data_IF_180249552225
#
_entry.id   IF_180249552225
#
_cell.length_a   1.000
_cell.length_b   1.000
_cell.length_c   1.000
_cell.angle_alpha   90.00
_cell.angle_beta   90.00
_cell.angle_gamma   90.00
#
_symmetry.space_group_name_H-M   'P 1'
#
loop_
_entity.id
_entity.type
_entity.pdbx_description
1 polymer ?
#
# COMPACT_ATOMS: atom_id res chain seq x y z
N UNK A 1 57.01 5.21 -33.58
CA UNK A 1 58.01 5.82 -32.98
C UNK A 1 57.96 7.52 -34.15
N UNK A 2 56.94 8.57 -33.45
CA UNK A 2 56.48 9.45 -33.61
C UNK A 2 56.33 10.79 -32.60
N UNK A 3 57.10 11.65 -31.90
CA UNK A 3 57.23 13.03 -31.39
C UNK A 3 56.09 13.29 -30.36
N UNK A 4 56.26 13.81 -28.75
CA UNK A 4 55.31 14.06 -27.90
C UNK A 4 55.74 15.85 -28.34
N UNK A 5 54.86 16.96 -28.13
CA UNK A 5 54.75 18.35 -27.77
C UNK A 5 55.37 19.06 -28.13
N UNK A 6 54.79 20.64 -28.29
CA UNK A 6 54.04 21.15 -27.31
C UNK A 6 53.89 22.56 -28.24
N UNK A 7 52.43 23.44 -28.09
CA UNK A 7 52.49 24.75 -27.73
C UNK A 7 50.91 24.98 -27.98
N UNK A 8 50.23 26.02 -26.99
CA UNK A 8 48.90 26.85 -27.46
C UNK A 8 49.71 28.22 -27.42
N UNK A 9 48.59 28.83 -28.02
CA UNK A 9 48.62 29.77 -27.39
C UNK A 9 46.64 30.46 -27.35
N UNK A 10 46.41 30.60 -26.14
CA UNK A 10 45.53 31.77 -25.51
C UNK A 10 45.06 32.51 -26.78
N UNK A 11 43.56 33.24 -26.37
CA UNK A 11 42.69 34.41 -26.64
C UNK A 11 42.03 34.20 -28.13
N UNK A 12 40.72 34.86 -28.06
CA UNK A 12 39.62 35.93 -27.04
C UNK A 12 38.66 35.04 -28.22
N UNK A 13 37.27 34.96 -27.40
CA UNK A 13 36.66 36.47 -27.11
C UNK A 13 35.09 35.83 -26.29
N UNK A 14 34.93 36.34 -25.17
CA UNK A 14 34.16 36.18 -24.12
C UNK A 14 32.85 36.61 -25.36
N UNK A 15 31.20 36.31 -24.97
CA UNK A 15 30.36 36.63 -24.99
C UNK A 15 29.26 36.09 -24.03
N UNK A 16 29.21 36.19 -22.67
CA UNK A 16 28.34 35.96 -21.98
C UNK A 16 27.05 36.60 -22.56
N UNK A 17 26.03 35.90 -22.18
CA UNK A 17 24.46 36.21 -21.72
C UNK A 17 23.96 35.64 -20.95
N UNK A 18 23.85 36.21 -19.66
CA UNK A 18 23.01 35.72 -18.32
C UNK A 18 21.64 34.88 -18.57
N UNK A 19 21.11 34.25 -17.09
CA UNK A 19 20.21 33.40 -16.80
C UNK A 19 18.91 33.63 -16.84
N UNK A 20 17.47 33.31 -17.67
CA UNK A 20 16.56 33.36 -17.55
C UNK A 20 15.53 32.66 -18.51
N UNK A 21 14.74 32.03 -18.01
CA UNK A 21 13.91 32.19 -16.83
C UNK A 21 13.50 30.76 -16.10
N UNK A 22 13.52 30.55 -15.36
CA UNK A 22 13.31 28.86 -14.72
C UNK A 22 12.39 29.07 -13.23
N UNK A 23 11.44 30.23 -13.38
CA UNK A 23 10.79 30.87 -12.27
C UNK A 23 9.54 31.44 -12.27
N UNK A 24 8.60 30.73 -12.84
CA UNK A 24 7.43 31.20 -13.18
C UNK A 24 6.59 30.40 -13.96
N UNK A 25 6.92 29.34 -14.05
CA UNK A 25 5.68 28.17 -14.62
C UNK A 25 5.79 27.05 -13.64
N UNK A 26 6.75 26.76 -12.54
CA UNK A 26 6.51 24.92 -11.51
C UNK A 26 5.87 25.69 -10.43
N UNK A 27 5.30 27.02 -10.23
CA UNK A 27 4.25 27.29 -8.83
C UNK A 27 2.80 27.11 -9.65
N UNK A 28 2.76 27.24 -10.49
CA UNK A 28 1.40 27.05 -11.26
C UNK A 28 0.73 25.39 -11.71
N UNK A 29 2.35 24.87 -11.99
CA UNK A 29 2.29 23.35 -12.37
C UNK A 29 2.23 22.98 -11.25
N UNK A 30 2.21 22.94 -10.52
CA UNK A 30 2.07 22.16 -8.83
C UNK A 30 0.75 21.85 -8.86
N UNK A 31 0.31 23.39 -8.48
CA UNK A 31 -1.31 23.91 -7.66
C UNK A 31 -2.41 23.02 -8.78
N UNK A 32 -1.83 23.22 -10.18
CA UNK A 32 -2.74 22.16 -10.94
C UNK A 32 -2.86 20.14 -10.64
N UNK A 33 -1.98 20.11 -10.27
CA UNK A 33 -1.44 19.05 -10.05
C UNK A 33 -1.88 18.40 -8.39
N UNK A 34 -1.95 19.54 -7.87
CA UNK A 34 -2.30 19.35 -6.14
C UNK A 34 -3.96 19.05 -6.31
N UNK A 35 -4.52 20.03 -6.84
CA UNK A 35 -6.10 19.72 -7.09
C UNK A 35 -6.73 18.43 -6.80
N UNK A 36 -6.72 17.70 -7.63
CA UNK A 36 -7.02 16.32 -8.71
C UNK A 36 -6.69 15.32 -7.47
N UNK A 37 -4.85 15.07 -7.08
CA UNK A 37 -4.57 14.07 -6.04
C UNK A 37 -5.21 14.59 -3.91
N UNK A 38 -6.02 15.82 -4.16
CA UNK A 38 -6.38 16.20 -3.00
C UNK A 38 -7.49 15.81 -2.80
N UNK A 39 -8.69 15.94 -4.01
CA UNK A 39 -9.77 15.71 -4.20
C UNK A 39 -9.72 13.70 -4.20
N UNK A 40 -8.71 13.35 -4.39
CA UNK A 40 -8.69 11.45 -4.81
C UNK A 40 -8.86 11.34 -3.02
N UNK A 41 -7.66 12.28 -2.28
CA UNK A 41 -7.09 11.88 -0.89
C UNK A 41 -8.33 12.00 -0.05
N UNK A 42 -9.42 13.21 -0.57
CA UNK A 42 -10.73 13.47 0.59
C UNK A 42 -11.28 12.83 0.63
N UNK A 43 -11.90 11.82 -1.27
CA UNK A 43 -12.61 11.08 -1.00
C UNK A 43 -12.60 9.59 -0.59
N UNK A 44 -11.08 9.28 -0.43
CA UNK A 44 -10.25 7.79 0.14
C UNK A 44 -10.74 8.31 1.88
N UNK A 45 -10.29 9.57 2.02
CA UNK A 45 -10.52 9.86 3.29
C UNK A 45 -11.95 9.10 4.15
N UNK A 46 -13.16 10.03 3.19
CA UNK A 46 -14.79 9.71 3.88
C UNK A 46 -14.51 8.46 3.77
N UNK A 47 -14.62 7.45 2.65
CA UNK A 47 -14.39 6.34 2.53
C UNK A 47 -13.74 5.50 3.81
N UNK A 48 -12.61 5.96 3.98
CA UNK A 48 -11.90 5.26 5.06
C UNK A 48 -12.84 5.81 6.54
N UNK A 49 -13.18 6.62 6.84
CA UNK A 49 -14.02 7.02 7.79
C UNK A 49 -15.02 6.05 8.02
N UNK A 50 -15.49 4.96 7.52
CA UNK A 50 -16.56 3.82 7.89
C UNK A 50 -15.96 2.80 8.43
N UNK A 51 -14.29 2.72 8.43
CA UNK A 51 -13.64 1.95 9.64
C UNK A 51 -13.94 2.18 11.25
N UNK A 52 -13.83 3.52 11.15
CA UNK A 52 -14.44 3.72 12.27
C UNK A 52 -15.64 3.82 13.15
N UNK A 53 -16.70 3.50 12.41
CA UNK A 53 -17.98 3.33 12.18
C UNK A 53 -18.30 1.37 12.96
N UNK A 54 -17.54 1.02 12.09
CA UNK A 54 -16.90 -0.60 12.38
C UNK A 54 -16.70 -1.05 13.21
N UNK A 55 -15.45 0.15 13.89
CA UNK A 55 -14.83 -0.32 15.08
C UNK A 55 -15.81 -0.06 16.40
N UNK A 56 -16.57 1.14 16.13
CA UNK A 56 -17.26 1.73 17.19
C UNK A 56 -18.75 0.80 17.28
N UNK A 57 -19.15 -0.22 16.45
CA UNK A 57 -19.60 -1.59 16.77
C UNK A 57 -19.46 -2.40 17.51
N UNK A 58 -18.18 -2.60 17.65
CA UNK A 58 -17.12 -3.58 18.38
C UNK A 58 -17.07 -2.89 19.55
N UNK A 59 -17.66 -1.97 20.37
CA UNK A 59 -16.89 -1.35 21.55
C UNK A 59 -16.56 -2.30 22.35
N UNK A 60 -17.65 -2.69 23.06
CA UNK A 60 -17.75 -3.68 23.92
C UNK A 60 -16.56 -4.80 23.42
N UNK A 61 -16.30 -5.08 22.18
CA UNK A 61 -15.50 -5.91 22.54
C UNK A 61 -13.99 -5.62 22.67
N UNK A 62 -13.94 -4.41 21.89
CA UNK A 62 -12.64 -3.53 22.26
C UNK A 62 -12.57 -3.19 23.90
N UNK A 63 -13.07 -2.71 24.85
CA UNK A 63 -13.06 -2.29 26.51
C UNK A 63 -12.96 -3.75 26.88
N UNK A 64 -13.14 -4.83 26.20
CA UNK A 64 -12.44 -5.93 27.06
C UNK A 64 -11.39 -6.67 26.54
N UNK A 65 -10.77 -5.85 25.08
CA UNK A 65 -9.45 -6.96 24.55
C UNK A 65 -8.66 -5.21 24.25
N UNK A 66 -8.67 -4.18 25.18
CA UNK A 66 -7.71 -3.34 24.45
C UNK A 66 -6.54 -3.50 23.77
N UNK A 67 -6.02 -4.82 24.22
CA UNK A 67 -4.59 -5.20 23.23
C UNK A 67 -4.75 -5.39 21.62
N UNK A 68 -5.92 -5.87 21.37
CA UNK A 68 -6.61 -6.18 20.19
C UNK A 68 -6.14 -4.57 19.62
N UNK A 69 -6.47 -3.53 19.82
CA UNK A 69 -6.44 -2.21 19.04
C UNK A 69 -4.73 -2.08 18.46
N UNK A 70 -3.94 -2.65 19.23
CA UNK A 70 -2.40 -2.15 18.81
C UNK A 70 -2.28 -2.79 17.81
N UNK A 71 -3.08 -4.10 17.50
CA UNK A 71 -2.40 -5.39 16.62
C UNK A 71 -3.50 -4.80 15.06
N UNK A 72 -4.73 -4.47 15.51
CA UNK A 72 -5.43 -3.65 14.33
C UNK A 72 -4.63 -2.75 13.11
N UNK A 73 -3.79 -2.10 13.90
CA UNK A 73 -3.44 -1.00 12.88
C UNK A 73 -2.09 -1.92 12.17
N UNK A 74 -1.38 -2.77 12.78
CA UNK A 74 -0.41 -3.82 12.42
C UNK A 74 -1.12 -4.85 11.23
N UNK A 75 -2.16 -5.06 11.47
CA UNK A 75 -2.87 -6.28 10.68
C UNK A 75 -3.34 -5.57 9.29
N UNK A 76 -3.91 -4.31 9.74
CA UNK A 76 -4.33 -3.02 8.42
C UNK A 76 -3.21 -2.75 7.55
N UNK A 77 -2.44 -2.06 7.95
CA UNK A 77 -0.96 -1.54 6.91
C UNK A 77 -0.41 -2.99 7.10
N UNK A 78 -0.18 -4.21 7.12
CA UNK A 78 0.53 -5.52 6.88
C UNK A 78 -0.50 -5.91 5.75
N UNK A 79 -1.85 -5.67 5.61
CA UNK A 79 -3.04 -6.14 4.68
C UNK A 79 -2.56 -5.61 3.46
N UNK A 80 -2.63 -3.54 3.42
CA UNK A 80 -2.59 -2.66 2.15
C UNK A 80 -0.98 -2.80 1.84
N UNK A 81 -0.38 -2.87 2.29
CA UNK A 81 1.44 -3.19 1.95
C UNK A 81 1.38 -4.26 0.90
N UNK A 82 0.81 -5.91 1.22
CA UNK A 82 0.78 -6.69 1.05
C UNK A 82 -0.02 -6.89 -0.69
N UNK A 83 -1.24 -6.04 -0.55
CA UNK A 83 -1.89 -5.89 -1.37
C UNK A 83 -1.78 -5.08 -2.42
N UNK A 84 -1.20 -4.16 -1.94
CA UNK A 84 -0.14 -3.26 -3.11
C UNK A 84 0.94 -3.64 -3.76
N UNK A 85 1.42 -4.63 -2.96
CA UNK A 85 2.70 -5.14 -3.78
C UNK A 85 2.04 -6.03 -4.87
N UNK A 86 0.57 -6.80 -4.48
CA UNK A 86 0.03 -7.89 -4.94
C UNK A 86 -0.17 -7.00 -6.80
N UNK A 87 -0.58 -5.54 -6.57
CA UNK A 87 -1.26 -4.80 -7.28
C UNK A 87 -0.55 -4.50 -8.39
N UNK A 88 0.81 -3.80 -7.99
CA UNK A 88 2.02 -3.34 -8.46
C UNK A 88 2.23 -4.64 -9.85
N UNK A 89 2.33 -5.75 -8.73
CA UNK A 89 2.81 -7.06 -9.85
C UNK A 89 1.66 -7.59 -10.73
N UNK A 90 0.70 -7.14 -10.51
CA UNK A 90 -0.43 -7.50 -11.79
C UNK A 90 -0.67 -6.42 -12.77
N UNK A 91 -0.44 -5.05 -12.19
CA UNK A 91 -0.76 -4.20 -13.33
C UNK A 91 0.95 -4.62 -14.59
N UNK A 92 1.90 -5.10 -13.69
CA UNK A 92 3.54 -5.16 -14.27
C UNK A 92 3.28 -6.17 -15.17
N UNK A 93 2.50 -7.37 -14.94
CA UNK A 93 1.67 -8.64 -15.63
C UNK A 93 1.20 -8.11 -16.74
N UNK A 94 -0.17 -7.61 -16.55
CA UNK A 94 -1.12 -6.77 -17.39
C UNK A 94 -0.08 -5.82 -18.65
N UNK A 95 0.97 -5.34 -18.34
CA UNK A 95 1.69 -4.54 -18.90
C UNK A 95 2.37 -5.51 -19.99
N UNK A 96 3.32 -6.52 -19.34
CA UNK A 96 3.35 -7.44 -20.46
C UNK A 96 2.82 -8.81 -21.15
N UNK A 97 1.45 -8.28 -20.91
CA UNK A 97 0.48 -8.92 -21.81
C UNK A 97 0.32 -10.60 -21.29
N UNK A 98 0.82 -10.77 -20.04
CA UNK A 98 0.95 -11.89 -19.28
C UNK A 98 -0.75 -12.46 -18.47
N UNK A 99 -1.39 -13.06 -18.90
CA UNK A 99 -2.42 -13.48 -17.99
C UNK A 99 -2.05 -13.49 -16.53
N UNK A 100 -2.97 -13.00 -15.75
CA UNK A 100 -3.00 -12.91 -14.62
C UNK A 100 -3.97 -13.74 -13.51
N UNK A 101 -3.39 -14.99 -13.11
CA UNK A 101 -4.44 -16.07 -12.64
C UNK A 101 -5.00 -15.78 -11.09
N UNK A 102 -5.95 -15.94 -10.61
CA UNK A 102 -6.26 -15.71 -9.69
C UNK A 102 -5.66 -16.92 -8.05
N UNK A 103 -5.26 -18.14 -8.79
CA UNK A 103 -5.09 -19.57 -8.13
C UNK A 103 -3.76 -19.51 -7.95
N UNK A 104 -2.90 -18.84 -8.74
CA UNK A 104 -1.22 -18.32 -8.31
C UNK A 104 -1.35 -17.08 -7.50
N UNK A 105 -2.04 -16.63 -7.16
CA UNK A 105 -1.87 -15.30 -7.04
C UNK A 105 -2.33 -15.49 -4.97
N UNK A 106 -3.69 -16.47 -5.11
CA UNK A 106 -4.02 -16.77 -4.02
C UNK A 106 -3.22 -17.91 -3.26
N UNK A 107 -2.12 -18.31 -4.29
CA UNK A 107 -1.15 -19.24 -3.85
C UNK A 107 -0.08 -18.38 -2.73
N UNK A 108 0.81 -17.23 -3.79
CA UNK A 108 1.14 -16.39 -3.47
C UNK A 108 1.00 -15.64 -2.08
N UNK A 109 -0.12 -15.27 -1.76
CA UNK A 109 -0.99 -14.87 -0.61
C UNK A 109 -0.89 -15.80 0.25
N UNK A 110 -0.49 -17.17 0.28
CA UNK A 110 -1.01 -18.08 1.10
C UNK A 110 0.62 -18.42 1.53
N UNK A 111 1.50 -18.54 0.52
CA UNK A 111 3.31 -18.50 1.11
C UNK A 111 3.21 -17.29 1.86
N UNK A 112 2.94 -16.13 1.44
CA UNK A 112 3.36 -15.00 2.29
C UNK A 112 2.79 -15.24 3.66
N UNK A 113 1.66 -15.64 4.00
CA UNK A 113 0.99 -15.92 5.21
C UNK A 113 1.72 -16.63 5.79
N UNK A 114 2.27 -17.29 5.32
CA UNK A 114 3.11 -18.87 6.11
C UNK A 114 4.31 -18.28 6.37
N UNK A 115 4.90 -17.33 6.12
CA UNK A 115 5.85 -16.14 6.57
C UNK A 115 5.25 -15.44 7.46
N UNK A 116 4.72 -14.69 7.46
CA UNK A 116 4.49 -13.30 8.19
C UNK A 116 3.47 -13.74 9.80
N UNK A 117 1.98 -14.99 9.46
CA UNK A 117 1.42 -14.91 10.45
C UNK A 117 2.50 -15.96 11.79
N UNK A 118 3.56 -16.93 11.71
CA UNK A 118 4.06 -16.95 12.77
C UNK A 118 4.87 -15.78 13.11
N UNK A 119 5.46 -14.91 11.73
CA UNK A 119 5.92 -14.10 13.29
C UNK A 119 4.86 -12.87 14.23
N UNK A 120 3.81 -12.64 13.35
CA UNK A 120 2.91 -11.70 13.91
C UNK A 120 2.60 -12.38 15.18
N UNK A 121 2.43 -13.80 15.29
CA UNK A 121 1.84 -14.33 16.38
C UNK A 121 3.13 -14.84 17.65
N UNK A 122 4.50 -14.78 16.71
CA UNK A 122 5.10 -14.80 18.14
C UNK A 122 5.47 -13.48 18.37
N UNK A 123 5.43 -12.57 17.88
CA UNK A 123 5.35 -10.84 18.38
C UNK A 123 4.51 -10.52 19.44
N UNK A 124 3.33 -11.04 18.93
CA UNK A 124 2.13 -10.79 20.14
C UNK A 124 2.19 -11.88 21.05
N UNK A 125 3.21 -13.10 21.36
CA UNK A 125 2.99 -14.08 22.58
C UNK A 125 4.29 -12.90 23.24
N UNK A 126 5.11 -12.32 22.71
CA UNK A 126 6.21 -11.84 23.27
C UNK A 126 5.92 -10.66 23.92
N UNK A 127 5.02 -9.96 23.55
CA UNK A 127 4.38 -8.76 24.07
C UNK A 127 3.34 -8.85 24.94
N UNK A 128 2.00 -9.75 24.70
CA UNK A 128 1.35 -9.40 25.85
C UNK A 128 0.99 -10.93 26.62
N UNK A 129 1.68 -12.29 25.68
CA UNK A 129 1.50 -13.44 26.73
C UNK A 129 0.24 -14.16 26.99
N UNK A 130 -1.08 -13.52 26.02
CA UNK A 130 -2.09 -13.97 25.66
C UNK A 130 -2.30 -14.86 24.45
N UNK A 131 -2.21 -16.57 25.06
CA UNK A 131 -2.76 -17.11 23.48
C UNK A 131 -3.61 -16.90 22.18
N UNK A 132 -4.88 -16.41 23.62
CA UNK A 132 -6.33 -16.13 23.35
C UNK A 132 -6.13 -14.60 22.13
N UNK A 133 -5.15 -13.53 22.38
CA UNK A 133 -5.02 -12.32 21.67
C UNK A 133 -3.78 -12.71 20.31
N UNK A 134 -2.96 -14.06 20.61
CA UNK A 134 -2.25 -14.58 19.44
C UNK A 134 -2.39 -15.16 18.22
N UNK A 135 -3.93 -16.37 18.83
CA UNK A 135 -4.60 -16.79 17.98
C UNK A 135 -5.22 -16.05 17.26
N UNK A 136 -6.11 -15.35 17.60
CA UNK A 136 -6.96 -14.03 16.92
C UNK A 136 -6.04 -13.48 16.29
N UNK A 137 -5.17 -12.64 16.60
CA UNK A 137 -4.10 -12.17 15.33
C UNK A 137 -3.88 -13.20 14.40
N UNK A 138 -3.43 -14.23 14.51
CA UNK A 138 -2.87 -14.68 13.54
C UNK A 138 -3.80 -15.55 12.40
N UNK A 139 -4.34 -16.09 12.93
CA UNK A 139 -5.87 -16.15 12.41
C UNK A 139 -6.40 -15.21 11.14
N UNK A 140 -6.76 -13.95 11.89
CA UNK A 140 -6.97 -12.41 11.20
C UNK A 140 -6.40 -12.17 10.51
N UNK A 141 -4.94 -12.33 10.75
CA UNK A 141 -3.88 -11.97 9.53
C UNK A 141 -3.40 -13.21 8.47
N UNK A 142 -3.80 -14.17 8.76
CA UNK A 142 -4.01 -14.97 7.41
C UNK A 142 -4.96 -14.54 6.76
N UNK A 143 -6.26 -14.64 6.83
CA UNK A 143 -7.38 -14.16 6.43
C UNK A 143 -7.52 -12.57 5.25
N UNK A 144 -6.72 -12.12 6.47
CA UNK A 144 -6.77 -10.14 5.76
C UNK A 144 -5.94 -10.59 4.77
N UNK A 145 -4.19 -11.45 4.88
CA UNK A 145 -3.08 -11.21 3.45
C UNK A 145 -3.84 -12.67 2.30
N UNK A 146 -4.90 -13.47 2.29
CA UNK A 146 -5.39 -13.87 1.61
C UNK A 146 -6.42 -12.81 0.85
N UNK A 147 -7.12 -12.16 1.61
CA UNK A 147 -8.08 -11.79 0.76
C UNK A 147 -7.01 -10.10 0.34
N UNK A 148 -6.32 -9.48 1.18
CA UNK A 148 -5.64 -8.69 0.17
C UNK A 148 -4.94 -8.89 -0.91
N UNK A 149 -3.97 -10.11 -1.25
CA UNK A 149 -3.08 -10.60 -2.02
C UNK A 149 -4.48 -11.08 -3.10
N UNK A 150 -5.71 -11.32 -2.75
CA UNK A 150 -6.82 -11.62 -4.19
C UNK A 150 -7.26 -10.11 -4.43
N UNK A 151 -7.68 -9.03 -3.83
CA UNK A 151 -8.03 -7.74 -4.17
C UNK A 151 -7.12 -7.21 -4.73
N UNK A 152 -5.49 -7.22 -4.28
CA UNK A 152 -4.88 -6.44 -5.56
C UNK A 152 -4.71 -6.85 -6.80
N UNK A 153 -4.69 -8.08 -6.74
CA UNK A 153 -4.71 -8.73 -8.31
C UNK A 153 -6.01 -8.61 -8.77
N UNK A 154 -7.15 -8.70 -8.52
CA UNK A 154 -8.58 -8.21 -9.19
C UNK A 154 -8.35 -6.80 -9.42
N UNK A 155 -7.98 -6.16 -8.63
CA UNK A 155 -8.36 -4.23 -8.96
C UNK A 155 -7.77 -3.45 -10.19
N UNK A 156 -6.53 -4.16 -10.35
CA UNK A 156 -6.32 -3.42 -11.88
C UNK A 156 -6.82 -3.96 -13.05
N UNK A 157 -7.64 -5.44 -12.97
CA UNK A 157 -8.24 -5.58 -13.98
C UNK A 157 -9.52 -4.75 -13.80
N UNK A 158 -9.94 -4.29 -12.81
CA UNK A 158 -11.43 -3.92 -12.56
C UNK A 158 -10.96 -2.01 -13.19
N UNK A 159 -9.92 -1.66 -12.89
CA UNK A 159 -9.88 -0.13 -12.68
C UNK A 159 -9.64 -0.26 -14.12
N UNK A 160 -8.66 -0.48 -15.03
CA UNK A 160 -8.70 -0.72 -16.45
C UNK A 160 -9.92 -0.72 -17.20
N UNK A 161 -10.91 -2.09 -16.99
CA UNK A 161 -12.21 -1.77 -17.49
C UNK A 161 -13.04 -0.55 -17.38
N UNK A 162 -13.13 -0.15 -15.75
CA UNK A 162 -13.76 1.67 -15.88
C UNK A 162 -12.60 2.56 -16.66
N UNK A 163 -11.41 2.23 -16.60
CA UNK A 163 -11.26 3.44 -17.28
C UNK A 163 -10.21 4.79 -16.31
N UNK A 164 -10.19 3.97 -15.22
CA UNK A 164 -9.25 4.26 -14.21
C UNK A 164 -8.11 4.35 -14.20
N UNK A 165 -6.71 5.12 -13.31
CA UNK A 165 -5.73 4.91 -13.80
C UNK A 165 -5.28 3.89 -12.68
N UNK A 166 -4.30 2.91 -12.46
CA UNK A 166 -3.76 2.40 -12.07
C UNK A 166 -2.96 2.62 -11.03
N UNK A 167 -2.30 3.53 -11.23
CA UNK A 167 -1.87 4.48 -10.00
C UNK A 167 -2.29 4.74 -8.75
N UNK A 168 -3.99 5.02 -9.07
CA UNK A 168 -4.46 4.97 -7.76
C UNK A 168 -5.28 4.03 -7.05
N UNK A 169 -4.75 2.75 -7.94
CA UNK A 169 -4.84 1.19 -7.05
C UNK A 169 -4.38 1.09 -5.94
N UNK A 170 -3.40 1.24 -5.52
CA UNK A 170 -2.56 0.92 -4.18
C UNK A 170 -3.55 2.02 -2.74
N UNK A 171 -3.81 2.78 -3.11
CA UNK A 171 -4.33 3.89 -2.38
C UNK A 171 -6.00 3.32 -1.82
N UNK A 172 -6.69 2.70 -3.10
CA UNK A 172 -8.01 1.94 -2.82
C UNK A 172 -7.91 0.89 -2.19
N UNK A 173 -6.52 0.21 -2.43
CA UNK A 173 -6.25 -1.26 -1.46
C UNK A 173 -6.29 -0.94 -0.03
N UNK A 174 -5.58 0.21 -0.17
CA UNK A 174 -5.16 0.78 1.58
C UNK A 174 -6.75 0.35 2.48
N UNK A 175 -7.61 1.47 2.05
CA UNK A 175 -9.19 2.03 2.58
C UNK A 175 -9.58 0.92 2.28
N UNK A 176 -9.38 -0.03 1.36
CA UNK A 176 -10.49 -1.60 1.76
C UNK A 176 -9.76 -2.26 2.82
N UNK A 177 -8.61 -2.58 2.57
CA UNK A 177 -7.78 -3.26 4.20
C UNK A 177 -8.24 -2.54 4.88
N UNK A 178 -8.37 -1.14 5.41
CA UNK A 178 -8.54 -0.83 6.44
C UNK A 178 -10.06 -1.28 6.86
N UNK A 179 -10.94 -0.90 5.95
CA UNK A 179 -12.20 -1.51 6.44
C UNK A 179 -12.43 -2.70 6.46
N UNK A 180 -11.79 -3.39 5.62
CA UNK A 180 -12.38 -5.43 5.73
C UNK A 180 -11.59 -5.32 6.83
N UNK A 181 -10.24 -5.03 6.57
CA UNK A 181 -9.08 -5.73 8.12
C UNK A 181 -9.60 -5.28 9.35
N UNK A 182 -10.80 -4.00 9.44
CA UNK A 182 -10.70 -4.04 10.90
C UNK A 182 -11.97 -5.37 11.32
N UNK A 183 -12.93 -5.24 9.79
CA UNK A 183 -14.23 -5.98 10.02
C UNK A 183 -14.10 -7.32 10.40
N UNK A 184 -12.87 -8.36 9.55
CA UNK A 184 -12.02 -9.46 9.90
C UNK A 184 -11.59 -10.07 10.99
N UNK A 185 -10.85 -8.64 11.73
CA UNK A 185 -10.25 -8.64 12.62
C UNK A 185 -11.58 -8.96 14.35
N UNK A 186 -12.28 -8.22 14.19
CA UNK A 186 -13.61 -7.93 15.14
C UNK A 186 -13.83 -9.08 15.01
N UNK A 187 -14.61 -9.89 13.68
CA UNK A 187 -15.28 -10.82 13.36
C UNK A 187 -14.62 -11.98 13.89
N UNK A 188 -13.51 -12.63 13.50
CA UNK A 188 -12.04 -13.48 14.30
C UNK A 188 -12.41 -13.23 16.11
N UNK A 189 -12.41 -12.23 16.53
CA UNK A 189 -12.20 -11.53 18.15
C UNK A 189 -13.53 -11.82 18.49
N UNK A 190 -14.43 -11.60 17.97
CA UNK A 190 -15.86 -12.25 18.36
C UNK A 190 -15.84 -14.05 18.71
N UNK A 191 -15.56 -14.94 18.21
CA UNK A 191 -15.32 -16.26 17.83
C UNK A 191 -14.10 -16.76 18.53
N UNK A 192 -12.79 -16.61 18.92
CA UNK A 192 -12.32 -16.90 20.01
C UNK A 192 -12.94 -16.65 21.00
#
# INVERSE_FOLDING_TARGET
PGMRRATEPSGESAKGEAPAKKGCTDEVESMHLFWPRAGFLVVMLLVQSISSVILGGFEGLIQNHTDLVFFLTMIVGLGGNAGGQSMVLSVRGLATGHQVYTRQQLLRGLLLSLVLVPLAFFRVLIQHGSLAVAFTVAISCLIVLATSTSCGTSIPRILLALKIDPAHGAAIIQVLMDIGGIAIVCAVAVIV
#
